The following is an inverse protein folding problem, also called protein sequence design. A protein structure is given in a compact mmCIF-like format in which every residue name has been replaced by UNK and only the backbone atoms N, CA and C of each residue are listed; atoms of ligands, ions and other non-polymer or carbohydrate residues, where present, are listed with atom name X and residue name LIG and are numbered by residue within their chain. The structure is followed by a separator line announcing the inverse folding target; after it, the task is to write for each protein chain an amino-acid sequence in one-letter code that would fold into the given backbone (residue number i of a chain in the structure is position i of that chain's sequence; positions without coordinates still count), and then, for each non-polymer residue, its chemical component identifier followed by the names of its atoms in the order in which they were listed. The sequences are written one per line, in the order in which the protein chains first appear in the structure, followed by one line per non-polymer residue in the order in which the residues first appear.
data_IF_026402619581
#
_entry.id   IF_026402619581
#
_cell.length_a   1.000
_cell.length_b   1.000
_cell.length_c   1.000
_cell.angle_alpha   90.00
_cell.angle_beta   90.00
_cell.angle_gamma   90.00
#
_symmetry.space_group_name_H-M   'P 1'
#
loop_
_entity.id
_entity.type
_entity.pdbx_description
1 polymer ?
#
# COMPACT_ATOMS: atom_id res chain seq x y z
N UNK A 1 -8.80 -3.41 29.29
CA UNK A 1 -9.67 -5.02 28.96
C UNK A 1 -10.11 -5.08 27.67
N UNK A 2 -9.97 -4.50 26.79
CA UNK A 2 -10.53 -4.08 25.11
C UNK A 2 -9.72 -3.09 24.24
N UNK A 3 -8.53 -3.49 24.38
CA UNK A 3 -7.95 -3.55 23.28
C UNK A 3 -7.79 -3.99 21.81
N UNK A 4 -8.20 -5.38 21.99
CA UNK A 4 -8.37 -6.61 20.90
C UNK A 4 -9.54 -7.05 20.61
N UNK A 5 -10.59 -6.02 20.60
CA UNK A 5 -11.95 -6.34 20.29
C UNK A 5 -11.84 -6.16 18.76
N UNK A 6 -12.71 -6.79 18.29
CA UNK A 6 -12.38 -6.69 16.47
C UNK A 6 -13.23 -5.83 16.03
N UNK A 7 -14.01 -5.19 17.19
CA UNK A 7 -14.93 -4.19 16.82
C UNK A 7 -14.73 -2.82 16.56
N UNK A 8 -15.29 -1.82 15.54
CA UNK A 8 -14.71 -0.75 15.10
C UNK A 8 -14.32 0.17 15.81
N UNK A 9 -13.54 0.79 16.74
CA UNK A 9 -13.91 1.63 17.91
C UNK A 9 -13.44 2.93 16.95
N UNK A 10 -13.84 3.61 17.31
CA UNK A 10 -13.88 5.37 16.62
C UNK A 10 -12.01 5.57 16.66
N UNK A 11 -11.48 5.07 17.88
CA UNK A 11 -9.70 5.63 17.24
C UNK A 11 -9.40 4.43 16.61
N UNK A 12 -10.07 3.41 15.60
CA UNK A 12 -9.37 2.81 15.31
C UNK A 12 -9.82 3.65 13.52
N UNK A 13 -10.94 3.81 13.56
CA UNK A 13 -10.89 5.02 12.40
C UNK A 13 -10.40 6.22 11.97
N UNK A 14 -9.73 6.95 13.52
CA UNK A 14 -9.07 7.77 13.06
C UNK A 14 -7.54 7.87 12.21
N UNK A 15 -6.66 6.56 12.99
CA UNK A 15 -5.44 6.28 11.89
C UNK A 15 -6.20 5.66 10.36
N UNK A 16 -7.29 4.94 10.45
CA UNK A 16 -6.91 5.12 8.69
C UNK A 16 -7.51 6.83 8.22
N UNK A 17 -8.41 7.70 8.80
CA UNK A 17 -8.22 8.93 7.97
C UNK A 17 -7.23 9.38 8.22
N UNK A 18 -6.59 9.44 9.24
CA UNK A 18 -5.09 10.28 9.12
C UNK A 18 -3.82 9.66 8.05
N UNK A 19 -3.75 8.18 7.86
CA UNK A 19 -3.38 7.55 6.63
C UNK A 19 -3.55 7.91 5.26
N UNK A 20 -4.76 8.09 4.77
CA UNK A 20 -5.46 8.37 4.18
C UNK A 20 -5.18 9.64 3.83
N UNK A 21 -5.27 11.12 4.43
CA UNK A 21 -5.28 12.27 3.93
C UNK A 21 -3.23 12.22 3.78
N UNK A 22 -2.41 11.53 5.07
CA UNK A 22 -1.58 11.43 4.35
C UNK A 22 -0.61 11.05 3.08
N UNK A 23 -1.36 9.77 2.90
CA UNK A 23 -1.14 9.50 1.32
C UNK A 23 -1.79 10.38 0.30
N UNK A 24 -2.54 10.87 0.30
CA UNK A 24 -3.25 12.24 -0.76
C UNK A 24 -2.14 12.84 -1.26
N UNK A 25 -1.53 13.85 0.56
CA UNK A 25 -0.62 14.79 0.28
C UNK A 25 0.24 14.29 0.13
N UNK A 26 0.91 12.84 0.48
CA UNK A 26 2.15 12.35 -0.35
C UNK A 26 2.16 12.18 -1.92
N UNK A 27 1.11 11.90 -2.39
CA UNK A 27 0.76 11.27 -3.75
C UNK A 27 0.43 12.93 -4.38
N UNK A 28 -0.29 13.60 -3.88
CA UNK A 28 -0.11 15.02 -5.16
C UNK A 28 1.53 16.03 -4.90
N UNK A 29 2.36 15.66 -3.98
CA UNK A 29 3.63 15.87 -3.24
C UNK A 29 4.74 15.25 -4.89
N UNK A 30 4.55 13.87 -4.75
CA UNK A 30 4.90 13.25 -5.41
C UNK A 30 4.82 13.39 -7.12
N UNK A 31 3.66 13.78 -7.56
CA UNK A 31 2.81 14.06 -8.85
C UNK A 31 3.67 15.71 -9.00
N UNK A 32 3.42 16.39 -8.38
CA UNK A 32 4.05 17.53 -8.61
C UNK A 32 6.03 17.55 -8.75
N UNK A 33 6.40 16.72 -7.96
CA UNK A 33 7.84 16.72 -7.93
C UNK A 33 8.09 16.07 -9.32
N UNK A 34 7.25 14.78 -9.70
CA UNK A 34 7.08 13.93 -10.92
C UNK A 34 7.08 15.32 -12.62
N UNK A 35 6.48 15.87 -12.23
CA UNK A 35 5.81 16.80 -13.15
C UNK A 35 7.13 18.07 -13.46
N UNK A 36 7.60 18.55 -12.46
CA UNK A 36 8.30 19.53 -12.15
C UNK A 36 9.78 19.62 -13.36
N UNK A 37 9.87 20.41 -13.92
CA UNK A 37 11.14 20.82 -14.93
C UNK A 37 12.15 20.60 -13.58
N UNK A 38 13.74 20.38 -14.39
CA UNK A 38 14.72 20.35 -13.44
C UNK A 38 15.02 21.96 -12.78
N UNK A 39 14.93 22.74 -14.22
CA UNK A 39 15.05 24.32 -14.00
C UNK A 39 14.04 24.94 -12.80
N UNK A 40 13.34 24.43 -12.19
CA UNK A 40 12.36 24.89 -10.89
C UNK A 40 12.64 24.64 -9.94
N UNK A 41 12.88 23.18 -10.39
CA UNK A 41 13.62 22.78 -8.66
C UNK A 41 14.93 23.43 -8.61
N UNK A 42 16.02 23.60 -9.53
CA UNK A 42 17.51 24.07 -9.17
C UNK A 42 16.86 25.74 -8.35
N UNK A 43 15.59 26.42 -9.02
CA UNK A 43 15.77 27.58 -8.85
C UNK A 43 14.96 27.68 -7.03
N UNK A 44 14.15 26.21 -6.75
CA UNK A 44 14.27 26.47 -5.34
C UNK A 44 15.39 26.27 -4.17
N UNK A 45 16.17 25.76 -5.09
CA UNK A 45 17.22 25.45 -4.42
C UNK A 45 17.91 23.88 -4.02
N UNK A 46 16.70 23.16 -4.77
CA UNK A 46 16.78 21.82 -4.89
C UNK A 46 18.23 20.89 -5.78
N UNK A 47 19.34 20.94 -5.46
CA UNK A 47 20.50 20.43 -6.26
C UNK A 47 20.63 18.98 -6.20
N UNK A 48 19.97 18.08 -4.81
CA UNK A 48 20.25 17.30 -5.01
C UNK A 48 19.32 15.50 -5.18
N UNK A 49 18.46 15.38 -6.11
CA UNK A 49 17.75 14.70 -5.86
C UNK A 49 17.75 13.44 -6.84
N UNK A 50 17.24 12.13 -6.67
CA UNK A 50 17.68 11.20 -7.14
C UNK A 50 16.84 11.34 -8.87
N UNK A 51 17.37 10.57 -9.74
CA UNK A 51 17.14 10.58 -10.89
C UNK A 51 15.99 10.79 -11.45
N UNK A 52 15.28 11.68 -12.23
CA UNK A 52 14.02 11.03 -12.78
C UNK A 52 13.61 10.33 -13.57
N UNK A 53 13.79 9.21 -13.58
CA UNK A 53 13.34 7.89 -13.55
C UNK A 53 12.81 7.12 -12.16
N UNK A 54 13.00 7.67 -10.95
CA UNK A 54 12.69 7.31 -10.01
C UNK A 54 11.09 7.78 -9.80
N UNK A 55 10.85 8.70 -10.69
CA UNK A 55 9.30 8.93 -10.73
C UNK A 55 8.50 8.21 -10.97
N UNK A 56 8.78 7.35 -12.07
CA UNK A 56 8.13 6.03 -13.02
C UNK A 56 8.32 4.73 -12.29
N UNK A 57 9.89 4.93 -11.65
CA UNK A 57 10.18 3.40 -10.67
C UNK A 57 9.39 2.99 -9.46
N UNK A 58 9.09 4.49 -8.88
CA UNK A 58 8.57 4.38 -7.34
C UNK A 58 6.63 3.39 -7.66
N UNK A 59 5.94 3.97 -8.45
CA UNK A 59 4.86 3.32 -9.05
C UNK A 59 4.58 2.24 -9.44
N UNK A 60 5.41 2.01 -10.07
CA UNK A 60 6.11 0.73 -10.83
C UNK A 60 6.01 -0.36 -9.69
N UNK A 61 7.27 -0.25 -8.95
CA UNK A 61 7.38 -1.15 -7.85
C UNK A 61 6.28 -1.09 -6.91
N UNK A 62 5.81 -0.26 -6.21
CA UNK A 62 4.56 -0.09 -5.35
C UNK A 62 3.26 -1.04 -5.90
N UNK A 63 3.39 -0.68 -7.31
CA UNK A 63 2.13 -1.42 -7.78
C UNK A 63 2.41 -3.04 -7.92
N UNK A 64 3.90 -3.19 -8.44
CA UNK A 64 3.89 -4.79 -8.46
C UNK A 64 4.29 -5.56 -7.17
N UNK A 65 4.40 -4.69 -6.24
CA UNK A 65 4.81 -5.33 -4.50
C UNK A 65 3.56 -5.18 -4.37
N UNK A 66 2.05 -4.32 -4.45
CA UNK A 66 0.18 -4.80 -3.93
C UNK A 66 -0.01 -6.07 -4.66
N UNK A 67 0.27 -6.52 -6.44
CA UNK A 67 -0.01 -7.26 -6.65
C UNK A 67 0.62 -8.69 -6.24
N UNK A 68 1.90 -8.57 -5.44
CA UNK A 68 2.60 -9.65 -5.34
C UNK A 68 1.99 -10.33 -3.72
N UNK A 69 1.90 -9.10 -3.23
CA UNK A 69 1.41 -9.29 -1.66
C UNK A 69 0.04 -9.73 -1.64
N UNK A 70 -1.20 -9.14 -2.09
CA UNK A 70 -2.45 -9.17 -2.22
C UNK A 70 -2.65 -10.75 -3.06
N UNK A 71 -2.06 -11.07 -4.28
CA UNK A 71 -2.77 -11.72 -5.46
C UNK A 71 -2.13 -13.07 -4.99
N UNK A 72 -0.86 -13.15 -4.84
CA UNK A 72 0.22 -14.42 -4.49
C UNK A 72 0.50 -14.24 -2.97
N UNK A 73 1.34 -13.48 -2.52
CA UNK A 73 1.23 -14.10 -1.15
C UNK A 73 0.37 -14.54 -0.38
N UNK A 74 -0.08 -13.66 -0.07
CA UNK A 74 -2.10 -13.50 0.93
C UNK A 74 -2.41 -14.65 0.39
N UNK A 75 -2.66 -15.31 -0.81
CA UNK A 75 -3.83 -16.55 -0.98
C UNK A 75 -2.97 -17.75 -0.77
N UNK A 76 -1.59 -17.33 -1.18
CA UNK A 76 -0.53 -19.06 -0.86
C UNK A 76 -0.45 -19.10 0.46
N UNK A 77 0.07 -17.99 1.53
CA UNK A 77 -0.34 -18.35 3.05
C UNK A 77 -1.46 -18.77 3.24
N UNK A 78 -2.59 -18.46 3.20
CA UNK A 78 -4.19 -18.57 3.23
C UNK A 78 -4.32 -20.31 2.82
N UNK A 79 -3.54 -20.55 1.61
CA UNK A 79 -3.85 -22.05 0.95
C UNK A 79 -3.05 -23.02 2.16
N UNK A 80 -1.58 -22.48 2.57
CA UNK A 80 -0.68 -23.27 3.37
C UNK A 80 -1.56 -23.45 4.79
N UNK A 81 -2.29 -22.35 5.15
CA UNK A 81 -2.92 -22.44 6.80
C UNK A 81 -4.64 -23.36 6.93
N UNK A 82 -5.00 -23.26 5.59
CA UNK A 82 -6.54 -23.62 5.27
C UNK A 82 -6.23 -24.97 5.01
N UNK A 83 -7.31 -26.46 6.02
CA UNK A 83 -7.22 -27.18 5.66
C UNK A 83 -7.64 -27.75 4.58
N UNK A 84 -6.53 -29.06 4.21
CA UNK A 84 -6.59 -29.46 3.16
C UNK A 84 -8.69 -29.60 2.77
N UNK A 85 -8.80 -29.48 1.19
CA UNK A 85 -10.00 -29.94 0.95
C UNK A 85 -11.07 -31.18 1.39
N UNK A 86 -10.03 -32.00 1.37
CA UNK A 86 -10.73 -33.17 2.19
C UNK A 86 -11.02 -33.26 3.58
N UNK A 87 -10.80 -32.45 4.07
CA UNK A 87 -11.55 -33.00 5.63
C UNK A 87 -13.11 -33.25 5.92
N UNK A 88 -13.26 -34.14 6.51
CA UNK A 88 -14.89 -34.43 6.76
C UNK A 88 -15.83 -33.33 7.35
N UNK A 89 -15.20 -32.01 7.77
CA UNK A 89 -15.85 -30.69 8.09
C UNK A 89 -15.67 -29.45 7.54
N UNK A 90 -15.33 -29.70 5.80
CA UNK A 90 -15.61 -28.59 5.05
C UNK A 90 -16.63 -29.21 3.81
N UNK A 91 -17.88 -28.12 4.43
CA UNK A 91 -18.93 -28.24 3.65
C UNK A 91 -18.66 -28.10 2.27
N UNK A 92 -18.64 -28.53 1.25
CA UNK A 92 -18.33 -28.44 -0.26
C UNK A 92 -19.54 -28.26 -0.47
N UNK A 93 -20.14 -26.77 -0.88
CA UNK A 93 -21.43 -26.47 -1.28
C UNK A 93 -21.50 -26.74 -2.94
N UNK A 94 -22.11 -28.18 -3.13
CA UNK A 94 -22.53 -28.51 -4.96
C UNK A 94 -23.38 -27.64 -5.50
#
# INVERSE_FOLDING_TARGET
LMENSPLPTPSRAVYGFVLYLFSWVGLVLHLIWAYTPDEWLHAVGVYYYPQKAWAIAVPLVGCSLFVLIFYVIYPSISAFITKRLDSIHTITGK
#
